data_IF_556293300955
#
_entry.id   IF_556293300955
#
_cell.length_a   1.000
_cell.length_b   1.000
_cell.length_c   1.000
_cell.angle_alpha   90.00
_cell.angle_beta   90.00
_cell.angle_gamma   90.00
#
_symmetry.space_group_name_H-M   'P 1'
#
loop_
_entity.id
_entity.type
_entity.pdbx_description
1 polymer ?
#
# COMPACT_ATOMS: atom_id res chain seq x y z
N UNK A 1 20.56 0.40 6.31
CA UNK A 1 19.72 0.15 5.04
C UNK A 1 18.97 0.82 5.00
N UNK A 2 18.37 0.87 3.84
CA UNK A 2 17.32 1.92 4.17
C UNK A 2 15.75 1.15 4.00
N UNK A 3 15.13 1.40 4.39
CA UNK A 3 13.59 0.74 4.77
C UNK A 3 13.00 0.86 3.01
N UNK A 4 13.65 1.48 1.88
CA UNK A 4 12.94 1.19 0.65
C UNK A 4 14.44 1.44 -0.26
N UNK A 5 14.75 1.17 -1.22
CA UNK A 5 16.19 0.80 -2.26
C UNK A 5 15.64 0.54 -3.13
N UNK A 6 15.38 1.27 -4.03
CA UNK A 6 15.64 0.94 -5.39
C UNK A 6 16.57 1.09 -6.22
N UNK A 7 17.36 0.66 -7.24
CA UNK A 7 18.38 0.57 -8.34
C UNK A 7 17.74 0.35 -9.61
N UNK A 8 17.93 1.16 -10.58
CA UNK A 8 17.80 1.74 -11.90
C UNK A 8 15.99 0.51 -12.39
N UNK A 9 15.04 1.33 -11.20
CA UNK A 9 14.11 0.61 -11.71
C UNK A 9 13.32 1.09 -12.51
N UNK A 10 13.05 0.34 -13.75
CA UNK A 10 12.11 0.24 -14.31
C UNK A 10 10.67 -0.66 -14.70
N UNK A 11 9.75 0.26 -15.39
CA UNK A 11 8.52 -0.68 -15.08
C UNK A 11 7.88 -0.03 -16.40
N UNK A 12 7.47 -0.89 -17.40
CA UNK A 12 6.73 -0.92 -18.35
C UNK A 12 4.91 -1.69 -18.59
N UNK A 13 3.91 -0.88 -19.15
CA UNK A 13 2.50 -1.29 -19.11
C UNK A 13 2.51 -2.02 -20.50
N UNK A 14 2.37 -3.13 -20.84
CA UNK A 14 1.86 -4.31 -21.70
C UNK A 14 0.68 -4.30 -22.00
N UNK A 15 0.17 -3.63 -23.72
CA UNK A 15 -1.23 -3.79 -24.01
C UNK A 15 -1.23 -5.35 -25.09
N UNK A 16 -1.70 -5.98 -24.85
CA UNK A 16 -1.92 -7.03 -25.97
C UNK A 16 -3.61 -6.98 -26.61
N UNK A 17 -3.31 -7.55 -28.30
CA UNK A 17 -4.43 -7.55 -28.98
C UNK A 17 -5.28 -8.48 -28.01
N UNK A 18 -5.82 -9.11 -29.19
CA UNK A 18 -7.11 -10.35 -28.98
C UNK A 18 -6.09 -11.69 -29.35
N UNK A 19 -5.52 -11.42 -29.86
CA UNK A 19 -4.91 -12.81 -30.24
C UNK A 19 -3.88 -13.22 -29.01
N UNK A 20 -3.48 -12.06 -28.26
CA UNK A 20 -2.47 -12.10 -27.47
C UNK A 20 -0.91 -11.69 -27.46
N UNK A 21 -0.65 -11.26 -28.50
CA UNK A 21 0.75 -10.32 -28.80
C UNK A 21 0.33 -9.20 -28.28
N UNK A 22 1.60 -8.42 -27.50
CA UNK A 22 1.93 -6.99 -27.75
C UNK A 22 1.90 -6.08 -28.56
N UNK A 23 0.94 -5.49 -28.42
CA UNK A 23 0.58 -4.04 -29.06
C UNK A 23 1.02 -3.18 -28.96
N UNK A 24 1.35 -2.43 -28.10
CA UNK A 24 2.04 -1.68 -27.25
C UNK A 24 2.41 -1.91 -25.91
N UNK A 25 3.64 -0.99 -25.74
CA UNK A 25 4.39 -0.67 -24.57
C UNK A 25 4.40 0.36 -23.83
N UNK A 26 3.87 1.01 -22.74
CA UNK A 26 3.96 2.47 -22.65
C UNK A 26 4.80 2.25 -20.91
N UNK A 27 6.04 3.21 -21.11
CA UNK A 27 7.20 3.25 -19.99
C UNK A 27 6.56 4.44 -19.25
N UNK A 28 6.02 3.70 -18.42
CA UNK A 28 5.74 3.81 -16.65
C UNK A 28 6.33 4.58 -15.67
N UNK A 29 7.60 3.68 -15.27
CA UNK A 29 8.81 3.98 -14.37
C UNK A 29 10.27 4.08 -15.44
N UNK A 30 11.07 5.01 -15.11
CA UNK A 30 12.30 5.19 -16.09
C UNK A 30 13.32 5.16 -15.04
N UNK A 31 14.39 4.67 -14.67
CA UNK A 31 15.98 4.68 -14.46
C UNK A 31 15.60 5.46 -12.92
N UNK A 32 14.53 4.84 -11.96
CA UNK A 32 14.48 5.48 -10.52
C UNK A 32 15.27 4.85 -9.60
N UNK A 33 16.01 5.37 -9.18
CA UNK A 33 17.44 5.37 -8.06
C UNK A 33 16.85 6.27 -6.55
N UNK A 34 16.47 5.00 -5.52
CA UNK A 34 15.87 5.54 -4.42
C UNK A 34 16.68 4.61 -3.19
N UNK A 35 16.69 5.53 -1.94
CA UNK A 35 17.57 5.01 -0.66
C UNK A 35 16.63 5.85 0.27
N UNK A 36 16.18 5.63 0.61
CA UNK A 36 14.86 6.22 1.63
C UNK A 36 15.46 4.94 3.10
N UNK A 37 15.44 5.96 3.94
CA UNK A 37 15.67 5.33 5.09
C UNK A 37 14.55 5.51 6.35
N UNK A 38 14.66 4.60 7.66
CA UNK A 38 13.71 4.70 8.29
C UNK A 38 13.29 6.17 9.14
N UNK A 39 12.08 6.51 9.43
CA UNK A 39 11.81 7.66 9.77
C UNK A 39 11.99 8.84 8.78
N UNK A 40 12.27 8.19 7.89
CA UNK A 40 11.98 9.67 6.90
C UNK A 40 9.93 9.86 6.35
N UNK A 41 9.98 11.14 5.84
CA UNK A 41 8.72 11.91 5.24
C UNK A 41 9.16 11.99 3.83
N UNK A 42 8.98 11.18 2.79
CA UNK A 42 9.08 11.49 1.69
C UNK A 42 8.23 12.06 0.83
N UNK A 43 7.64 12.87 -0.56
CA UNK A 43 7.01 13.29 -0.48
C UNK A 43 7.30 13.59 -2.69
N UNK A 44 6.48 12.56 -3.39
CA UNK A 44 7.06 12.02 -4.65
C UNK A 44 5.66 13.44 -5.30
N UNK A 45 6.58 14.01 -6.04
CA UNK A 45 5.94 15.15 -6.56
C UNK A 45 5.95 14.97 -8.46
N UNK A 46 4.96 15.38 -8.92
CA UNK A 46 5.13 15.41 -10.87
C UNK A 46 3.40 15.43 -10.99
N UNK A 47 3.54 15.69 -12.15
CA UNK A 47 2.01 15.70 -13.34
C UNK A 47 0.89 15.03 -13.23
N UNK A 48 0.03 15.17 -13.70
CA UNK A 48 -1.06 13.49 -13.62
C UNK A 48 -0.57 12.57 -15.09
N UNK A 49 -0.45 11.03 -14.57
CA UNK A 49 0.38 10.44 -15.24
C UNK A 49 2.07 10.13 -15.68
N UNK A 50 2.45 10.92 -14.65
CA UNK A 50 3.88 10.89 -14.52
C UNK A 50 4.87 9.87 -13.89
N UNK A 51 3.86 8.49 -13.60
CA UNK A 51 4.13 6.95 -12.98
C UNK A 51 3.94 7.06 -11.46
N UNK A 52 3.49 8.44 -10.81
CA UNK A 52 3.96 8.24 -8.77
C UNK A 52 3.04 6.94 -8.68
N UNK A 53 1.41 6.88 -9.17
CA UNK A 53 0.77 5.84 -8.72
C UNK A 53 1.66 4.56 -8.53
N UNK A 54 2.16 4.20 -9.77
CA UNK A 54 2.89 3.18 -10.15
C UNK A 54 4.24 2.98 -9.44
N UNK A 55 4.81 3.55 -9.33
CA UNK A 55 6.05 3.65 -8.43
C UNK A 55 5.36 3.56 -6.93
N UNK A 56 4.25 3.97 -6.66
CA UNK A 56 3.73 3.55 -5.05
C UNK A 56 3.70 2.44 -4.90
N UNK A 57 3.04 1.64 -6.01
CA UNK A 57 2.58 0.09 -6.15
C UNK A 57 3.72 -0.81 -6.02
N UNK A 58 4.66 -0.14 -6.68
CA UNK A 58 5.59 -0.60 -6.48
C UNK A 58 6.79 -0.99 -4.93
N UNK A 59 6.18 0.13 -4.45
CA UNK A 59 7.13 -0.20 -2.93
C UNK A 59 6.24 -1.26 -2.20
N UNK A 60 4.64 -1.60 -2.50
CA UNK A 60 4.44 -2.20 -1.73
C UNK A 60 4.13 -3.80 -2.74
N UNK A 61 5.33 -3.90 -3.42
CA UNK A 61 5.12 -5.10 -4.40
C UNK A 61 3.71 -5.93 -4.82
N UNK A 62 2.72 -4.32 -5.28
CA UNK A 62 1.68 -4.66 -6.13
C UNK A 62 2.20 -4.76 -7.18
N UNK A 63 3.20 -3.79 -7.77
CA UNK A 63 3.93 -4.32 -8.90
C UNK A 63 4.76 -4.61 -9.23
N UNK A 64 5.48 -5.52 -10.03
CA UNK A 64 7.00 -6.13 -9.80
C UNK A 64 7.60 -5.37 -11.19
N UNK A 65 9.34 -4.51 -10.33
CA UNK A 65 9.86 -4.14 -12.09
C UNK A 65 9.70 -4.74 -12.94
N UNK A 66 9.90 -4.51 -14.29
CA UNK A 66 10.32 -5.06 -15.63
C UNK A 66 11.54 -4.58 -15.59
N UNK A 67 12.81 -3.83 -14.95
CA UNK A 67 14.16 -3.54 -15.03
C UNK A 67 14.18 -3.06 -13.91
N UNK A 68 15.52 -3.60 -13.79
CA UNK A 68 16.54 -3.27 -12.05
C UNK A 68 15.85 -4.27 -10.51
N UNK A 69 16.23 -3.41 -9.89
CA UNK A 69 16.08 -4.02 -8.87
C UNK A 69 15.23 -2.79 -7.34
N UNK A 70 14.26 -3.61 -6.73
CA UNK A 70 13.58 -3.08 -5.64
C UNK A 70 14.09 -3.98 -4.15
N UNK A 71 14.23 -3.41 -3.32
CA UNK A 71 14.51 -3.55 -1.92
C UNK A 71 13.38 -3.17 -0.95
N UNK A 72 12.77 -3.94 -0.24
CA UNK A 72 11.43 -2.81 0.94
C UNK A 72 11.89 -3.99 1.91
N UNK A 73 13.07 -3.18 3.11
CA UNK A 73 13.01 -3.92 4.29
C UNK A 73 14.37 -5.18 4.15
N UNK A 74 14.87 -4.78 3.10
CA UNK A 74 16.07 -5.57 3.41
C UNK A 74 15.15 -6.99 2.39
N UNK A 75 14.44 -7.13 2.07
CA UNK A 75 13.64 -8.05 0.78
C UNK A 75 13.60 -7.38 -0.43
N UNK A 76 13.76 -8.34 -1.46
CA UNK A 76 14.29 -8.45 -2.96
C UNK A 76 12.70 -8.58 -3.03
N UNK A 77 11.76 -8.00 -3.95
CA UNK A 77 10.79 -8.00 -4.65
C UNK A 77 10.81 -8.77 -5.92
N UNK A 78 11.86 -9.22 -6.17
CA UNK A 78 11.87 -10.32 -7.89
C UNK A 78 11.96 -11.26 -7.15
N UNK A 79 11.60 -11.95 -5.79
CA UNK A 79 11.44 -12.85 -4.88
C UNK A 79 10.20 -13.35 -4.51
N UNK A 80 8.74 -13.81 -5.76
CA UNK A 80 8.04 -14.18 -5.48
C UNK A 80 7.37 -14.71 -3.75
N UNK A 81 7.97 -15.62 -3.43
CA UNK A 81 7.58 -16.63 -2.08
C UNK A 81 7.80 -15.21 -0.85
N UNK A 82 8.31 -14.35 -0.98
CA UNK A 82 8.20 -13.27 0.38
C UNK A 82 7.41 -12.11 -0.23
N UNK A 83 6.78 -12.22 -1.51
CA UNK A 83 6.00 -10.80 -1.55
C UNK A 83 5.18 -10.18 -0.59
N UNK A 84 4.31 -11.47 -0.03
CA UNK A 84 3.57 -11.27 1.23
C UNK A 84 4.04 -10.56 2.75
N UNK A 85 5.43 -11.19 2.72
CA UNK A 85 6.26 -9.97 3.64
C UNK A 85 6.39 -8.78 3.45
N UNK A 86 7.07 -8.52 1.94
CA UNK A 86 7.00 -6.89 1.67
C UNK A 86 5.61 -6.05 2.16
N UNK A 87 4.48 -6.52 1.59
CA UNK A 87 2.88 -6.18 1.88
C UNK A 87 2.34 -6.10 3.08
N UNK A 88 3.20 -6.42 3.91
CA UNK A 88 3.08 -7.21 5.33
C UNK A 88 4.12 -5.59 6.04
N UNK A 89 5.25 -5.21 5.38
CA UNK A 89 5.91 -3.87 6.01
C UNK A 89 5.84 -2.82 5.46
N UNK A 90 5.21 -2.71 4.28
CA UNK A 90 5.11 -1.66 3.31
C UNK A 90 3.13 -1.27 3.11
N UNK A 91 2.87 -0.79 4.29
CA UNK A 91 1.76 -0.87 3.76
C UNK A 91 1.06 0.11 3.33
N UNK A 92 -0.19 0.26 1.87
CA UNK A 92 -0.50 0.49 1.01
C UNK A 92 -1.72 1.39 1.22
N UNK A 93 -2.09 2.55 1.53
CA UNK A 93 -3.33 3.28 1.34
C UNK A 93 -3.43 3.84 -0.40
N UNK A 94 -4.56 3.26 -0.50
CA UNK A 94 -5.41 4.01 -2.52
C UNK A 94 -6.01 5.00 -2.18
N UNK A 95 -5.55 6.23 -3.50
CA UNK A 95 -6.20 7.05 -3.70
C UNK A 95 -8.09 7.37 -3.48
N UNK A 96 -8.30 6.04 -3.74
CA UNK A 96 -9.86 6.11 -3.59
C UNK A 96 -10.25 4.64 -2.50
N UNK A 97 -10.65 5.31 -1.23
CA UNK A 97 -10.98 4.56 -0.21
C UNK A 97 -11.67 3.66 -0.58
N UNK A 98 -13.27 3.91 -1.05
CA UNK A 98 -14.39 2.61 -1.52
C UNK A 98 -13.44 1.60 -2.63
N UNK A 99 -12.33 1.58 -2.97
CA UNK A 99 -11.39 0.49 -3.30
C UNK A 99 -10.59 -0.68 -2.36
N UNK A 100 -10.37 0.20 -1.14
CA UNK A 100 -10.17 -0.83 -0.26
C UNK A 100 -11.29 -0.88 1.28
N UNK A 101 -11.88 -0.30 1.44
CA UNK A 101 -12.65 -0.79 2.27
C UNK A 101 -14.21 -1.44 1.76
N UNK A 102 -13.77 -3.22 2.31
CA UNK A 102 -14.60 -3.95 2.36
C UNK A 102 -15.66 -4.26 3.04
N UNK A 103 -15.61 -4.30 4.77
CA UNK A 103 -16.02 -4.02 5.99
C UNK A 103 -17.06 -3.76 5.97
N UNK A 104 -18.21 -4.60 6.36
CA UNK A 104 -19.96 -3.62 6.82
C UNK A 104 -19.61 -2.56 8.30
N UNK A 105 -18.77 -2.91 8.82
CA UNK A 105 -18.65 -1.96 10.16
C UNK A 105 -17.23 -1.35 10.35
N UNK A 106 -17.26 -0.61 10.41
CA UNK A 106 -15.21 0.33 10.51
C UNK A 106 -15.03 -0.56 11.31
N UNK A 107 -15.16 -1.11 12.55
CA UNK A 107 -14.08 -2.03 13.01
C UNK A 107 -13.93 -3.17 12.57
N UNK A 108 -14.25 -3.74 12.11
CA UNK A 108 -14.25 -5.32 11.10
C UNK A 108 -13.33 -4.84 10.06
N UNK A 109 -13.45 -3.76 9.52
CA UNK A 109 -12.56 -3.19 8.27
C UNK A 109 -11.09 -3.06 8.69
N UNK A 110 -11.05 -2.39 9.76
CA UNK A 110 -9.60 -2.31 10.33
C UNK A 110 -8.83 -3.19 11.10
N UNK A 111 -9.74 -4.35 11.61
CA UNK A 111 -8.98 -5.35 12.20
C UNK A 111 -9.14 -6.76 10.98
N UNK A 112 -9.68 -6.66 9.95
CA UNK A 112 -9.63 -7.46 8.72
C UNK A 112 -7.69 -7.60 8.25
N UNK A 113 -7.36 -6.47 8.42
CA UNK A 113 -5.86 -6.56 7.73
C UNK A 113 -5.29 -7.83 8.84
N UNK A 114 -4.93 -7.20 10.46
CA UNK A 114 -4.49 -7.89 11.35
C UNK A 114 -4.86 -9.53 11.69
N UNK A 115 -6.18 -9.75 10.84
CA UNK A 115 -6.48 -10.72 11.34
C UNK A 115 -6.31 -11.79 10.07
N UNK A 116 -6.03 -11.22 8.85
CA UNK A 116 -5.69 -12.17 8.17
C UNK A 116 -3.88 -12.13 7.91
N UNK A 117 -3.01 -11.31 9.04
CA UNK A 117 -1.87 -11.66 9.14
C UNK A 117 -1.62 -13.09 10.51
N UNK A 118 -2.69 -13.41 11.03
CA UNK A 118 -2.60 -14.25 12.48
C UNK A 118 -2.38 -13.41 13.83
N UNK A 119 -2.72 -12.71 13.74
CA UNK A 119 -2.70 -11.87 14.80
C UNK A 119 -3.47 -12.31 16.20
N UNK A 120 -3.14 -12.62 17.23
CA UNK A 120 -4.52 -12.87 18.11
C UNK A 120 -5.57 -11.64 18.57
N UNK A 121 -6.55 -12.24 18.42
CA UNK A 121 -7.61 -11.81 18.72
C UNK A 121 -7.98 -10.24 19.65
N UNK A 122 -7.76 -10.58 21.02
CA UNK A 122 -7.00 -9.69 21.73
C UNK A 122 -6.39 -8.57 21.15
N UNK A 123 -5.18 -8.65 20.75
CA UNK A 123 -4.56 -8.00 20.19
C UNK A 123 -5.11 -7.19 18.63
N UNK A 124 -5.44 -7.91 17.98
CA UNK A 124 -6.34 -6.84 16.60
C UNK A 124 -7.41 -6.24 17.31
N UNK A 125 -7.84 -6.26 18.64
CA UNK A 125 -9.18 -5.54 19.41
C UNK A 125 -8.05 -3.67 19.42
N UNK A 126 -6.83 -4.29 20.31
CA UNK A 126 -6.02 -3.25 20.81
C UNK A 126 -5.38 -2.56 19.49
N UNK A 127 -5.02 -3.19 18.68
CA UNK A 127 -4.41 -2.26 17.42
C UNK A 127 -5.34 -1.37 16.86
N UNK A 128 -6.66 -2.03 16.49
CA UNK A 128 -8.07 -1.76 16.33
C UNK A 128 -8.41 0.12 16.43
N UNK A 129 -8.40 -0.46 18.51
CA UNK A 129 -8.67 0.74 19.11
C UNK A 129 -7.82 1.66 19.06
N UNK A 130 -6.58 1.53 19.24
CA UNK A 130 -5.14 2.65 18.63
C UNK A 130 -5.33 3.46 17.18
N UNK A 131 -5.54 2.55 16.40
CA UNK A 131 -5.16 3.42 15.03
C UNK A 131 -6.74 4.14 14.90
N UNK A 132 -8.04 3.44 15.05
CA UNK A 132 -8.90 4.40 15.36
C UNK A 132 -8.99 5.85 16.27
N UNK A 133 -8.54 6.16 17.23
CA UNK A 133 -7.89 6.53 18.11
C UNK A 133 -7.16 7.59 17.26
N UNK A 134 -6.13 7.26 16.60
CA UNK A 134 -5.11 8.02 16.15
C UNK A 134 -5.41 8.98 14.37
N UNK A 135 -6.38 8.41 14.37
CA UNK A 135 -6.99 8.72 12.74
C UNK A 135 -8.33 9.54 13.13
N UNK A 136 -8.76 9.51 14.70
CA UNK A 136 -10.27 10.47 14.93
C UNK A 136 -11.34 9.88 14.54
N UNK A 137 -11.32 8.47 14.64
CA UNK A 137 -12.40 7.64 13.92
C UNK A 137 -12.99 6.99 14.81
N UNK A 138 -12.71 7.15 16.31
CA UNK A 138 -13.15 5.97 17.43
C UNK A 138 -14.97 6.50 17.20
N UNK A 139 -15.38 7.31 16.95
CA UNK A 139 -16.29 7.85 17.62
C UNK A 139 -17.57 6.67 16.32
N UNK A 140 -17.26 6.51 15.04
CA UNK A 140 -17.10 5.76 13.70
C UNK A 140 -17.07 4.25 13.72
N UNK A 141 -16.88 3.63 15.07
CA UNK A 141 -15.90 2.16 15.44
C UNK A 141 -17.07 1.48 14.63
N UNK A 142 -18.89 1.40 14.80
CA UNK A 142 -19.76 0.69 15.12
C UNK A 142 -20.64 1.31 13.67
N UNK A 143 -19.90 2.24 12.79
CA UNK A 143 -20.60 2.61 12.24
C UNK A 143 -20.47 1.99 10.42
N UNK A 144 -21.58 1.82 9.28
CA UNK A 144 -21.58 1.28 8.34
C UNK A 144 -20.57 2.25 7.40
N UNK A 145 -19.44 1.76 6.72
CA UNK A 145 -18.35 2.63 6.26
C UNK A 145 -19.21 3.38 4.71
N UNK A 146 -20.45 2.45 3.97
CA UNK A 146 -20.99 3.37 3.71
C UNK A 146 -21.93 4.96 3.60
N UNK A 147 -22.25 5.02 5.29
CA UNK A 147 -22.51 6.14 6.10
C UNK A 147 -21.46 7.32 6.04
N UNK A 148 -20.46 7.38 5.85
CA UNK A 148 -18.87 7.90 6.04
C UNK A 148 -18.84 8.87 4.93
N UNK A 149 -18.41 9.95 5.17
CA UNK A 149 -18.06 11.04 3.89
C UNK A 149 -16.66 10.88 3.28
N UNK A 150 -16.12 10.71 1.91
CA UNK A 150 -15.32 10.45 1.61
C UNK A 150 -13.81 10.38 2.14
N UNK A 151 -13.73 11.92 3.61
CA UNK A 151 -12.82 11.61 4.22
C UNK A 151 -12.41 11.06 5.93
N UNK A 152 -13.88 10.25 5.56
CA UNK A 152 -13.86 9.57 6.99
C UNK A 152 -13.26 8.00 6.40
N UNK A 153 -14.26 7.99 5.09
CA UNK A 153 -13.82 6.68 4.61
C UNK A 153 -11.84 6.43 4.55
N UNK A 154 -11.20 7.99 4.11
CA UNK A 154 -9.77 7.81 3.84
C UNK A 154 -9.12 7.28 5.22
N UNK A 155 -9.73 8.22 6.40
CA UNK A 155 -9.01 7.88 7.89
C UNK A 155 -9.23 6.37 8.18
N UNK A 156 -10.40 5.69 7.84
CA UNK A 156 -10.85 4.00 8.22
C UNK A 156 -9.78 3.74 6.97
N UNK A 157 -9.38 3.69 6.24
CA UNK A 157 -8.73 3.07 5.08
C UNK A 157 -7.25 3.37 5.27
N UNK A 158 -6.36 4.35 5.96
CA UNK A 158 -5.56 4.61 6.92
C UNK A 158 -5.48 4.08 8.19
N UNK A 159 -6.47 4.06 9.07
CA UNK A 159 -6.51 3.24 10.46
C UNK A 159 -6.04 1.82 10.02
N UNK A 160 -7.09 1.35 9.40
CA UNK A 160 -6.80 -0.31 8.55
C UNK A 160 -4.87 -0.76 7.96
N UNK A 161 -4.75 0.22 7.61
CA UNK A 161 -3.33 0.30 7.66
C UNK A 161 -2.65 0.31 8.28
N UNK A 162 -2.90 0.72 9.59
CA UNK A 162 -1.71 1.45 10.79
C UNK A 162 -2.00 0.48 11.43
N UNK A 163 -3.22 -0.38 11.47
CA UNK A 163 -3.23 -1.64 12.69
C UNK A 163 -2.62 -2.87 12.20
N UNK A 164 -2.02 -2.88 10.94
CA UNK A 164 -1.13 -3.86 10.59
C UNK A 164 0.31 -3.60 11.39
N UNK A 165 0.28 -2.45 11.74
CA UNK A 165 1.45 -2.38 12.10
C UNK A 165 3.05 -2.22 11.22
N UNK A 166 3.03 -1.31 9.32
CA UNK A 166 4.02 -1.82 8.89
C UNK A 166 4.55 -0.84 9.27
N UNK A 167 6.64 -1.04 9.03
CA UNK A 167 7.32 -0.07 9.01
C UNK A 167 7.26 1.06 8.09
N UNK A 168 6.87 0.49 7.23
CA UNK A 168 6.37 1.76 6.20
C UNK A 168 5.11 1.87 5.18
N UNK A 169 4.58 3.50 5.41
CA UNK A 169 3.51 3.68 5.07
C UNK A 169 3.34 4.53 3.64
N UNK A 170 2.49 3.87 2.87
CA UNK A 170 2.39 4.66 1.26
C UNK A 170 1.26 5.20 0.89
N UNK A 171 0.84 6.25 1.15
CA UNK A 171 -0.21 7.23 0.68
C UNK A 171 -0.41 7.34 -0.78
N UNK A 172 -0.81 6.82 -1.66
CA UNK A 172 -1.30 7.13 -3.25
C UNK A 172 -2.62 8.28 -3.30
#
# INVERSE_FOLDING_TARGET
MGIIKAFKLGFDYLKYDEDGNVQDTQRAVNDVNLDIEAGQFVAVLGHNGSGKSTLAKHLNALLLPTEGTLWVDGIDTSKEPELWKVRQKAGMVFQNPDNQIIGTVVEEDVGFGPENMGVPTEKIWERVDESLKKTGMTSYRYHSPNKLSGGQKQRVAIAGVMAMEPKCIILD
#
